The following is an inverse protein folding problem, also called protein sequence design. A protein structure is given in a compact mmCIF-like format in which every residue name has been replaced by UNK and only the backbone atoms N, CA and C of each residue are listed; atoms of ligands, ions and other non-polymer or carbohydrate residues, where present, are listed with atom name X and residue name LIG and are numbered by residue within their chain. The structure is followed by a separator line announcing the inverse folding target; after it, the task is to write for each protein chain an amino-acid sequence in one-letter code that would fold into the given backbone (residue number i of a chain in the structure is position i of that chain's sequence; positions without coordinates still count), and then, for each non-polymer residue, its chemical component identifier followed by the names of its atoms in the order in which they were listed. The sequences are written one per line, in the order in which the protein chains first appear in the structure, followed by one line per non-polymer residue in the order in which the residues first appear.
data_IF_325922900582
#
_entry.id   IF_325922900582
#
_cell.length_a   1.000
_cell.length_b   1.000
_cell.length_c   1.000
_cell.angle_alpha   90.00
_cell.angle_beta   90.00
_cell.angle_gamma   90.00
#
_symmetry.space_group_name_H-M   'P 1'
#
loop_
_entity.id
_entity.type
_entity.pdbx_description
1 polymer ?
#
# COMPACT_ATOMS: atom_id res chain seq x y z
N UNK A 1 1.92 -3.94 26.44
CA UNK A 1 1.64 -4.51 24.64
C UNK A 1 0.91 -3.93 23.62
N UNK A 2 2.32 -3.06 22.74
CA UNK A 2 1.36 -2.39 21.58
C UNK A 2 0.65 -3.33 20.69
N UNK A 3 -0.49 -3.05 20.84
CA UNK A 3 -1.54 -3.78 19.20
C UNK A 3 -0.56 -3.49 18.02
N UNK A 4 0.47 -5.20 17.49
CA UNK A 4 0.69 -5.23 16.71
C UNK A 4 -0.32 -4.79 14.88
N UNK A 5 -0.31 -3.09 14.89
CA UNK A 5 -1.03 -2.76 14.14
C UNK A 5 -0.34 -3.46 12.86
N UNK A 6 -1.16 -3.70 12.03
CA UNK A 6 -0.69 -4.02 10.97
C UNK A 6 -0.21 -2.93 9.83
N UNK A 7 0.92 -2.76 9.76
CA UNK A 7 1.83 -1.42 9.57
C UNK A 7 2.29 -2.25 8.22
N UNK A 8 2.45 -1.22 7.25
CA UNK A 8 2.94 -1.40 5.90
C UNK A 8 4.01 -2.40 5.71
N UNK A 9 5.24 -2.39 6.22
CA UNK A 9 6.16 -3.33 6.35
C UNK A 9 5.76 -4.64 6.56
N UNK A 10 4.48 -4.79 7.94
CA UNK A 10 4.39 -6.03 7.80
C UNK A 10 3.53 -6.78 6.95
N UNK A 11 2.87 -5.88 6.16
CA UNK A 11 2.32 -6.68 4.94
C UNK A 11 3.13 -6.59 3.83
N UNK A 12 3.90 -5.87 3.64
CA UNK A 12 5.11 -6.14 2.49
C UNK A 12 6.07 -7.60 3.01
N UNK A 13 6.39 -7.81 4.03
CA UNK A 13 7.18 -8.92 4.72
C UNK A 13 6.24 -10.16 4.20
N UNK A 14 5.21 -9.91 4.75
CA UNK A 14 3.85 -11.42 4.85
C UNK A 14 3.99 -11.61 3.38
N UNK A 15 3.65 -10.29 1.92
CA UNK A 15 3.54 -10.63 0.72
C UNK A 15 4.76 -11.48 0.39
N UNK A 16 6.05 -10.83 0.85
CA UNK A 16 7.40 -11.71 0.61
C UNK A 16 7.47 -13.04 0.70
N UNK A 17 6.31 -13.26 1.69
CA UNK A 17 7.03 -14.79 2.07
C UNK A 17 6.30 -15.93 1.56
N UNK A 18 4.94 -15.06 0.76
CA UNK A 18 3.86 -16.07 0.58
C UNK A 18 4.22 -16.11 -1.28
N UNK A 19 5.62 -14.86 -1.50
CA UNK A 19 6.03 -15.19 -2.97
C UNK A 19 6.70 -15.97 -3.38
N UNK A 20 8.20 -16.13 -1.98
CA UNK A 20 9.00 -17.39 -2.11
C UNK A 20 7.49 -18.55 -1.89
N UNK A 21 7.04 -18.48 -1.00
CA UNK A 21 6.68 -19.99 -1.27
C UNK A 21 6.08 -20.96 -2.31
N UNK A 22 5.01 -19.46 -3.07
CA UNK A 22 5.14 -20.45 -4.76
C UNK A 22 6.01 -20.39 -5.30
N UNK A 23 7.29 -19.89 -5.28
CA UNK A 23 8.22 -19.71 -6.00
C UNK A 23 9.06 -20.91 -5.74
N UNK A 24 9.06 -21.39 -4.22
CA UNK A 24 9.45 -22.91 -4.25
C UNK A 24 9.16 -23.99 -5.21
N UNK A 25 7.86 -23.70 -5.53
CA UNK A 25 7.06 -25.09 -5.92
C UNK A 25 6.76 -26.53 -5.42
N UNK A 26 7.10 -26.32 -3.86
CA UNK A 26 6.69 -27.49 -3.42
C UNK A 26 5.08 -27.33 -2.59
N UNK A 27 4.57 -26.47 -3.10
CA UNK A 27 2.69 -26.19 -3.07
C UNK A 27 1.92 -27.20 -3.79
N UNK A 28 1.39 -27.89 -3.07
CA UNK A 28 0.06 -28.49 -4.04
C UNK A 28 -0.59 -27.28 -4.70
N UNK A 29 -1.67 -27.90 -5.94
CA UNK A 29 -2.66 -26.60 -6.28
C UNK A 29 -3.52 -26.28 -5.61
N UNK A 30 -4.23 -26.57 -4.83
CA UNK A 30 -4.91 -26.23 -3.38
C UNK A 30 -4.43 -25.26 -2.75
N UNK A 31 -2.83 -25.64 -2.14
CA UNK A 31 -2.26 -24.72 -1.59
C UNK A 31 -1.86 -23.71 -2.30
N UNK A 32 -1.32 -23.82 -3.61
CA UNK A 32 -1.05 -22.37 -4.39
C UNK A 32 -2.37 -21.46 -4.62
N UNK A 33 -3.36 -22.05 -4.97
CA UNK A 33 -4.66 -20.99 -5.07
C UNK A 33 -4.76 -20.34 -3.79
N UNK A 34 -4.81 -21.16 -2.65
CA UNK A 34 -4.65 -20.19 -0.97
C UNK A 34 -4.00 -19.14 -1.10
N UNK A 35 -2.36 -19.36 -1.34
CA UNK A 35 -1.39 -18.72 -0.96
C UNK A 35 -1.39 -17.44 -1.77
N UNK A 36 -2.05 -17.91 -3.45
CA UNK A 36 -2.09 -16.42 -4.60
C UNK A 36 -3.22 -15.85 -3.69
N UNK A 37 -4.56 -16.30 -2.99
CA UNK A 37 -5.47 -15.48 -2.94
C UNK A 37 -5.16 -14.76 -1.64
N UNK A 38 -4.33 -15.31 -0.65
CA UNK A 38 -3.89 -14.35 0.40
C UNK A 38 -2.70 -13.48 0.14
N UNK A 39 -1.78 -13.98 -1.11
CA UNK A 39 -1.24 -12.65 -1.63
C UNK A 39 -1.83 -11.82 -2.29
N UNK A 40 -3.04 -11.52 -3.22
CA UNK A 40 -3.56 -10.67 -3.81
C UNK A 40 -4.76 -9.83 -2.88
N UNK A 41 -5.18 -10.13 -1.49
CA UNK A 41 -5.78 -10.12 -0.41
C UNK A 41 -4.68 -8.72 0.15
N UNK A 42 -2.99 -8.95 0.69
CA UNK A 42 -2.57 -8.58 0.90
C UNK A 42 -2.07 -7.04 0.14
N UNK A 43 -2.04 -7.15 -1.29
CA UNK A 43 -1.96 -6.18 -2.28
C UNK A 43 -3.07 -5.55 -2.43
N UNK A 44 -3.97 -5.89 -2.20
CA UNK A 44 -5.17 -5.13 -1.94
C UNK A 44 -5.24 -3.68 -0.70
N UNK A 45 -4.59 -4.84 0.61
CA UNK A 45 -4.53 -4.13 1.57
C UNK A 45 -3.54 -3.13 1.06
N UNK A 46 -1.96 -3.15 0.76
CA UNK A 46 -1.28 -2.15 0.85
C UNK A 46 -1.96 -0.92 -0.24
N UNK A 47 -2.29 -1.41 -1.32
CA UNK A 47 -3.21 -0.02 -1.94
C UNK A 47 -3.59 0.55 -1.44
N UNK A 48 -4.73 -0.15 -0.36
CA UNK A 48 -5.84 0.93 0.04
C UNK A 48 -5.09 1.60 1.00
N UNK A 49 -4.01 1.14 1.82
CA UNK A 49 -3.05 2.28 2.90
C UNK A 49 -2.48 3.06 1.83
N UNK A 50 -1.83 2.43 0.95
CA UNK A 50 -1.10 4.01 0.27
C UNK A 50 -1.96 5.23 -0.49
N UNK A 51 -3.10 5.16 -0.95
CA UNK A 51 -4.48 5.84 -0.99
C UNK A 51 -5.04 6.62 -0.51
N UNK A 52 -5.42 5.95 1.14
CA UNK A 52 -5.34 6.79 2.02
C UNK A 52 -4.43 7.43 2.54
N UNK A 53 -3.03 7.35 2.89
CA UNK A 53 -2.13 8.12 2.78
C UNK A 53 -2.13 9.66 1.82
N UNK A 54 -1.63 8.83 0.32
CA UNK A 54 -1.78 10.19 -0.30
C UNK A 54 -3.05 10.71 -0.48
N UNK A 55 -4.05 10.43 -0.01
CA UNK A 55 -5.01 11.51 0.31
C UNK A 55 -5.21 12.11 1.06
N UNK A 56 -4.57 11.66 2.18
CA UNK A 56 -4.08 12.64 3.30
C UNK A 56 -2.91 13.93 3.00
N UNK A 57 -2.29 13.36 2.14
CA UNK A 57 -0.98 14.32 1.88
C UNK A 57 -1.74 15.18 0.66
N UNK A 58 -2.93 15.07 0.04
CA UNK A 58 -3.55 15.82 -0.77
C UNK A 58 -4.17 16.83 -0.24
N UNK A 59 -5.03 16.65 1.08
CA UNK A 59 -5.97 17.50 1.71
C UNK A 59 -4.74 18.24 2.51
N UNK A 60 -3.65 17.85 3.31
CA UNK A 60 -2.56 18.85 3.80
C UNK A 60 -2.16 20.04 2.88
N UNK A 61 -2.32 19.42 1.36
CA UNK A 61 -1.12 20.65 0.42
C UNK A 61 -2.35 21.56 0.08
N UNK A 62 -3.92 20.80 -0.13
CA UNK A 62 -4.67 21.83 -0.73
C UNK A 62 -5.47 22.73 1.32
N UNK A 63 -5.21 22.15 2.00
CA UNK A 63 -5.28 23.03 3.39
C UNK A 63 -3.95 24.49 3.42
N UNK A 64 -2.95 24.44 2.61
CA UNK A 64 -1.71 25.19 2.37
C UNK A 64 -2.88 25.93 1.64
N UNK A 65 -3.37 27.35 1.64
CA UNK A 65 -3.84 28.54 1.16
C UNK A 65 -2.62 28.78 0.12
N UNK A 66 -2.96 29.23 -1.11
CA UNK A 66 -1.88 29.83 -1.93
C UNK A 66 -1.52 30.77 -1.21
N UNK A 67 -0.27 31.06 -1.05
CA UNK A 67 0.95 31.78 -0.82
C UNK A 67 1.31 31.40 -2.09
N UNK A 68 1.04 31.85 -3.27
CA UNK A 68 1.80 32.36 -4.69
C UNK A 68 1.13 33.89 -4.89
N UNK A 69 2.35 34.47 -4.29
CA UNK A 69 1.77 36.26 -4.55
C UNK A 69 1.87 35.93 -6.26
N UNK A 70 0.76 37.09 -6.74
CA UNK A 70 0.19 37.07 -8.50
C UNK A 70 1.74 37.59 -8.96
N UNK A 71 2.03 36.50 -9.95
CA UNK A 71 2.29 36.78 -10.80
C UNK A 71 1.57 37.26 -12.18
N UNK A 72 1.10 38.00 -11.84
CA UNK A 72 0.41 39.10 -13.49
C UNK A 72 1.21 38.67 -14.38
N UNK A 73 1.20 37.84 -15.90
CA UNK A 73 1.44 38.60 -16.43
C UNK A 73 0.16 38.89 -17.67
N UNK A 74 0.64 40.35 -17.36
CA UNK A 74 -0.50 41.18 -18.52
C UNK A 74 1.17 41.14 -19.38
N UNK A 75 0.56 41.29 -20.93
CA UNK A 75 1.39 40.71 -22.18
C UNK A 75 1.85 39.55 -22.41
#
# INVERSE_FOLDING_TARGET
MARKETNYESMVSELNEIVKQLENGDLTLEESIKSYENGVKIVNKLYKKLSTLEGKIKVVEDEKEEDFGGYSNEY
#
